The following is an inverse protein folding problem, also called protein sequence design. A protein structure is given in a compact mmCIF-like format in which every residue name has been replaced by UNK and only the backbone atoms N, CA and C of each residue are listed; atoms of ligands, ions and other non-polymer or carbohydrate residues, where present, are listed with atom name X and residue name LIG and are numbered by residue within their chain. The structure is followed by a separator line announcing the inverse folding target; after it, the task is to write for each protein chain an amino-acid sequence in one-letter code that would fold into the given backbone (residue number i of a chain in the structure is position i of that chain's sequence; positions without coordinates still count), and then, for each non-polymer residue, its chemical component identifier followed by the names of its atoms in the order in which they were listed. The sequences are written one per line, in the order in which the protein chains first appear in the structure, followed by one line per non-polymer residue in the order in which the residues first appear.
data_IF_683010241864
#
_entry.id   IF_683010241864
#
_cell.length_a   1.000
_cell.length_b   1.000
_cell.length_c   1.000
_cell.angle_alpha   90.00
_cell.angle_beta   90.00
_cell.angle_gamma   90.00
#
_symmetry.space_group_name_H-M   'P 1'
#
loop_
_entity.id
_entity.type
_entity.pdbx_description
1 polymer ?
#
# COMPACT_ATOMS: atom_id res chain seq x y z
N UNK A 1 35.12 19.60 -26.79
CA UNK A 1 34.23 19.17 -26.46
C UNK A 1 34.45 17.99 -25.59
N UNK A 2 33.98 17.89 -23.83
CA UNK A 2 34.34 17.14 -22.69
C UNK A 2 33.05 16.42 -22.90
N UNK A 3 32.99 15.13 -23.13
CA UNK A 3 32.00 13.76 -22.88
C UNK A 3 31.93 13.67 -21.83
N UNK A 4 30.55 14.40 -20.63
CA UNK A 4 30.35 13.32 -19.71
C UNK A 4 30.02 12.20 -19.67
N UNK A 5 30.66 11.23 -19.44
CA UNK A 5 30.17 9.65 -19.26
C UNK A 5 29.64 9.63 -17.72
N UNK A 6 28.08 9.54 -18.27
CA UNK A 6 27.67 9.17 -16.79
C UNK A 6 28.28 7.88 -16.41
N UNK A 7 28.35 7.67 -15.24
CA UNK A 7 28.21 6.36 -14.82
C UNK A 7 27.00 5.49 -14.34
N UNK A 8 26.88 4.49 -15.05
CA UNK A 8 25.58 3.38 -14.85
C UNK A 8 25.11 3.79 -13.56
N UNK A 9 23.92 4.42 -13.12
CA UNK A 9 23.63 4.07 -12.08
C UNK A 9 23.41 3.24 -11.41
N UNK A 10 23.98 1.86 -10.96
CA UNK A 10 24.07 0.49 -9.74
C UNK A 10 22.69 0.59 -9.13
N UNK A 11 21.35 -0.44 -10.28
CA UNK A 11 20.40 -0.72 -9.78
C UNK A 11 20.63 -1.00 -8.24
N UNK A 12 20.39 -1.06 -7.62
CA UNK A 12 20.94 -2.22 -5.74
C UNK A 12 19.70 -2.88 -5.93
N UNK A 13 20.11 -4.05 -6.21
CA UNK A 13 19.41 -5.24 -5.93
C UNK A 13 18.35 -5.08 -4.99
N UNK A 14 17.55 -4.89 -5.48
CA UNK A 14 15.74 -4.94 -4.56
C UNK A 14 16.15 -6.35 -3.57
N UNK A 15 16.31 -5.66 -2.32
CA UNK A 15 16.25 -6.98 -1.28
C UNK A 15 15.25 -7.61 -1.33
N UNK A 16 15.15 -8.99 -1.66
CA UNK A 16 14.27 -10.00 -1.70
C UNK A 16 13.35 -9.81 -0.83
N UNK A 17 12.22 -9.86 -1.12
CA UNK A 17 10.79 -9.60 -0.56
C UNK A 17 11.08 -10.82 0.43
N UNK A 18 10.64 -10.09 1.66
CA UNK A 18 10.39 -11.30 3.10
C UNK A 18 9.59 -12.49 1.88
N UNK A 19 9.06 -13.48 2.09
CA UNK A 19 7.88 -14.50 1.79
C UNK A 19 6.97 -13.96 2.55
N UNK A 20 7.00 -14.08 3.79
CA UNK A 20 5.60 -13.14 4.74
C UNK A 20 5.44 -12.45 4.07
N UNK A 21 6.13 -11.36 4.02
CA UNK A 21 5.16 -10.01 3.42
C UNK A 21 5.14 -9.95 1.98
N UNK A 22 5.70 -10.68 0.96
CA UNK A 22 4.73 -11.15 -0.32
C UNK A 22 3.34 -11.61 -0.14
N UNK A 23 3.25 -12.66 0.92
CA UNK A 23 1.82 -13.77 1.26
C UNK A 23 0.71 -12.67 1.91
N UNK A 24 1.42 -11.41 2.93
CA UNK A 24 0.39 -10.53 2.89
C UNK A 24 -0.04 -9.25 2.17
N UNK A 25 0.86 -9.20 1.18
CA UNK A 25 0.72 -8.07 0.22
C UNK A 25 -0.46 -9.03 -0.89
N UNK A 26 0.06 -10.02 -1.34
CA UNK A 26 -1.01 -10.57 -1.96
C UNK A 26 -2.44 -10.93 -1.76
N UNK A 27 -2.41 -11.23 -0.51
CA UNK A 27 -3.83 -11.37 0.63
C UNK A 27 -4.61 -9.87 0.60
N UNK A 28 -4.18 -8.95 1.03
CA UNK A 28 -4.19 -7.48 0.98
C UNK A 28 -4.90 -7.38 -0.70
N UNK A 29 -3.92 -7.65 -1.79
CA UNK A 29 -4.39 -7.21 -3.06
C UNK A 29 -5.83 -7.71 -3.00
N UNK A 30 -5.96 -8.72 -2.90
CA UNK A 30 -7.02 -10.00 -3.31
C UNK A 30 -8.35 -9.33 -2.29
N UNK A 31 -8.07 -9.12 -1.08
CA UNK A 31 -9.11 -8.58 -0.43
C UNK A 31 -9.71 -6.97 -0.60
N UNK A 32 -8.55 -6.07 -1.03
CA UNK A 32 -9.17 -5.31 -1.50
C UNK A 32 -9.25 -4.24 -2.80
N UNK A 33 -8.78 -5.90 -3.61
CA UNK A 33 -9.34 -5.25 -5.45
C UNK A 33 -7.98 -4.49 -6.04
N UNK A 34 -7.08 -3.84 -5.34
CA UNK A 34 -6.61 -2.71 -5.23
C UNK A 34 -4.62 -3.00 -5.21
N UNK A 35 -4.01 -1.91 -5.40
CA UNK A 35 -2.69 -2.63 -5.60
C UNK A 35 -2.10 -1.90 -4.42
N UNK A 36 -1.20 -3.33 -3.65
CA UNK A 36 -1.25 -2.94 -2.13
C UNK A 36 0.78 -3.21 -2.11
N UNK A 37 1.14 -2.39 -1.42
CA UNK A 37 2.59 -2.34 -1.12
C UNK A 37 3.20 -2.47 0.37
N UNK A 38 3.89 -3.07 0.38
CA UNK A 38 4.54 -3.24 1.92
C UNK A 38 5.89 -2.84 1.96
N UNK A 39 6.34 -1.55 2.49
CA UNK A 39 8.16 -1.71 2.93
C UNK A 39 7.90 -1.39 4.48
N UNK A 40 9.09 -1.86 4.40
CA UNK A 40 9.81 -1.71 6.45
C UNK A 40 11.08 -2.42 6.33
N UNK A 41 11.27 -2.29 7.62
CA UNK A 41 12.51 -2.71 8.27
C UNK A 41 12.48 -3.24 9.62
N UNK A 42 12.44 -4.18 10.16
CA UNK A 42 12.52 -4.48 11.58
C UNK A 42 10.77 -4.44 12.07
N UNK A 43 10.99 -4.35 12.89
CA UNK A 43 9.00 -3.56 13.12
C UNK A 43 8.51 -2.37 13.48
N UNK A 44 9.57 -2.11 12.32
CA UNK A 44 8.50 -0.38 11.22
C UNK A 44 8.29 -0.85 10.03
N UNK A 45 7.18 -0.52 9.59
CA UNK A 45 7.12 -0.13 8.05
C UNK A 45 5.91 0.94 7.78
N UNK A 46 5.49 0.22 6.50
CA UNK A 46 4.12 1.45 5.67
C UNK A 46 3.55 0.35 5.33
N UNK A 47 2.46 0.28 4.89
CA UNK A 47 1.16 -0.64 3.96
C UNK A 47 0.64 0.80 3.00
N UNK A 48 0.90 0.45 1.89
CA UNK A 48 0.55 1.68 0.87
C UNK A 48 -0.99 1.09 0.01
N UNK A 49 -1.55 1.64 0.32
CA UNK A 49 -3.12 1.09 -0.78
C UNK A 49 -3.22 1.75 -1.88
N UNK A 50 -3.26 1.53 -3.01
CA UNK A 50 -3.44 2.52 -4.08
C UNK A 50 -5.14 2.78 -4.31
N UNK A 51 -5.80 4.15 -4.62
CA UNK A 51 -7.18 3.96 -4.96
C UNK A 51 -7.26 5.20 -6.23
N UNK A 52 -8.43 4.78 -6.91
CA UNK A 52 -7.79 4.99 -8.81
C UNK A 52 -9.33 5.80 -8.55
N UNK A 53 -9.89 6.00 -7.71
CA UNK A 53 -11.49 6.53 -7.60
C UNK A 53 -12.19 6.80 -6.11
N UNK A 54 -12.29 7.78 -5.61
CA UNK A 54 -13.36 8.20 -4.52
C UNK A 54 -14.48 7.05 -4.23
N UNK A 55 -14.90 5.87 -5.21
CA UNK A 55 -15.97 4.52 -4.95
C UNK A 55 -14.98 3.93 -4.38
N UNK A 56 -14.08 3.37 -5.11
CA UNK A 56 -12.58 3.12 -4.05
C UNK A 56 -12.08 2.82 -2.95
N UNK A 57 -11.84 4.28 -2.40
CA UNK A 57 -11.53 4.98 -1.73
C UNK A 57 -12.63 4.04 -0.15
N UNK A 58 -14.06 4.75 -0.80
CA UNK A 58 -15.07 4.31 0.30
C UNK A 58 -15.11 3.26 0.72
N UNK A 59 -15.24 2.43 -0.36
CA UNK A 59 -15.47 0.38 -0.60
C UNK A 59 -13.43 0.11 0.52
N UNK A 60 -12.88 0.79 0.59
CA UNK A 60 -11.61 0.31 1.47
C UNK A 60 -11.81 0.86 2.50
N UNK A 61 -12.23 1.98 2.69
CA UNK A 61 -12.45 2.32 3.79
C UNK A 61 -13.60 1.19 4.88
N UNK A 62 -14.72 1.06 3.77
CA UNK A 62 -15.86 0.41 4.86
C UNK A 62 -14.98 -1.11 5.29
N UNK A 63 -14.29 -1.91 4.43
CA UNK A 63 -13.84 -3.03 4.30
C UNK A 63 -13.00 -2.83 5.36
N UNK A 64 -12.25 -2.03 6.02
CA UNK A 64 -11.39 -1.13 7.04
C UNK A 64 -12.31 -1.41 8.49
N UNK A 65 -13.72 -1.40 7.93
CA UNK A 65 -14.44 -1.07 9.41
C UNK A 65 -14.04 0.48 9.71
N UNK A 66 -13.98 1.29 8.68
CA UNK A 66 -13.51 2.82 9.06
C UNK A 66 -15.40 3.09 9.24
N UNK A 67 -16.33 2.79 10.16
CA UNK A 67 -17.71 3.45 9.85
C UNK A 67 -17.14 4.80 10.73
N UNK A 68 -17.98 6.05 10.20
CA UNK A 68 -17.23 7.14 10.77
C UNK A 68 -19.00 7.04 12.17
N UNK A 69 -17.99 6.95 13.38
CA UNK A 69 -19.25 6.76 14.03
C UNK A 69 -19.81 8.40 14.65
N UNK A 70 -20.40 9.07 13.54
CA UNK A 70 -21.07 9.87 13.60
C UNK A 70 -22.50 9.18 14.05
N UNK A 71 -22.56 9.24 15.29
CA UNK A 71 -23.80 9.37 16.27
C UNK A 71 -24.95 10.30 15.53
N UNK A 72 -25.91 9.16 14.62
CA UNK A 72 -27.14 9.56 14.63
C UNK A 72 -27.85 8.97 15.13
N UNK A 73 -27.73 8.61 16.06
CA UNK A 73 -28.73 8.77 17.27
C UNK A 73 -30.09 9.31 16.64
N UNK A 74 -30.97 9.27 15.58
CA UNK A 74 -31.67 9.45 15.64
C UNK A 74 -32.84 8.40 16.55
N UNK A 75 -32.61 8.45 17.63
CA UNK A 75 -33.76 7.93 18.39
C UNK A 75 -35.00 8.58 18.26
N UNK A 76 -35.91 8.00 17.46
CA UNK A 76 -37.74 8.20 17.38
C UNK A 76 -37.97 8.72 18.97
#
# INVERSE_FOLDING_TARGET
MKLLKNPPKEEKAKPEKNPYITAVEDGLKQKFATKVKISGKKDKGKIELEYYSTEDLNRILDLLGYENDGSNDESE
#
